data_IF_052010854093
#
_entry.id   IF_052010854093
#
_cell.length_a   1.000
_cell.length_b   1.000
_cell.length_c   1.000
_cell.angle_alpha   90.00
_cell.angle_beta   90.00
_cell.angle_gamma   90.00
#
_symmetry.space_group_name_H-M   'P 1'
#
loop_
_entity.id
_entity.type
_entity.pdbx_description
1 polymer ?
#
# COMPACT_ATOMS: atom_id res chain seq x y z
N UNK A 1 -9.47 8.56 -34.77
CA UNK A 1 -8.21 8.31 -34.38
C UNK A 1 -8.19 7.62 -32.55
N UNK A 2 -7.63 6.55 -32.56
CA UNK A 2 -7.58 5.82 -31.19
C UNK A 2 -6.75 5.75 -30.15
N UNK A 3 -5.68 6.93 -30.56
CA UNK A 3 -4.66 6.65 -29.93
C UNK A 3 -3.63 7.60 -28.67
N UNK A 4 -4.93 8.32 -28.19
CA UNK A 4 -5.32 9.45 -27.31
C UNK A 4 -5.84 8.94 -25.80
N UNK A 5 -6.24 7.73 -25.84
CA UNK A 5 -6.92 7.68 -24.66
C UNK A 5 -6.18 6.42 -24.06
N UNK A 6 -5.39 5.65 -24.38
CA UNK A 6 -5.11 4.92 -23.73
C UNK A 6 -3.71 5.31 -23.31
N UNK A 7 -2.65 6.12 -23.76
CA UNK A 7 -2.12 7.34 -23.11
C UNK A 7 -2.15 7.94 -21.86
N UNK A 8 -3.08 8.53 -21.81
CA UNK A 8 -3.10 9.04 -20.34
C UNK A 8 -3.91 8.29 -19.62
N UNK A 9 -4.80 7.58 -19.77
CA UNK A 9 -5.50 6.22 -18.94
C UNK A 9 -3.88 5.53 -18.04
N UNK A 10 -2.99 5.23 -18.63
CA UNK A 10 -1.72 4.54 -18.29
C UNK A 10 -1.33 5.74 -17.18
N UNK A 11 -0.67 7.14 -17.34
CA UNK A 11 -0.41 7.41 -16.41
C UNK A 11 -1.49 8.25 -15.38
N UNK A 12 -2.32 8.15 -15.72
CA UNK A 12 -3.39 8.17 -14.28
C UNK A 12 -2.87 6.79 -13.17
N UNK A 13 -3.63 5.81 -14.26
CA UNK A 13 -3.10 4.41 -13.29
C UNK A 13 -1.70 4.55 -12.66
N UNK A 14 -0.64 4.70 -12.97
CA UNK A 14 0.09 4.58 -12.55
C UNK A 14 0.73 6.04 -11.34
N UNK A 15 0.05 6.88 -11.36
CA UNK A 15 -0.15 7.81 -10.16
C UNK A 15 -0.83 7.32 -8.99
N UNK A 16 -1.73 6.49 -9.33
CA UNK A 16 -2.58 6.24 -8.48
C UNK A 16 -1.91 4.71 -7.53
N UNK A 17 -1.34 3.91 -8.83
CA UNK A 17 -0.30 3.11 -7.78
C UNK A 17 0.66 3.68 -6.85
N UNK A 18 1.40 4.86 -7.19
CA UNK A 18 2.34 5.70 -6.34
C UNK A 18 2.00 6.09 -5.05
N UNK A 19 0.85 6.70 -5.34
CA UNK A 19 -0.11 7.46 -4.43
C UNK A 19 -0.38 6.29 -3.40
N UNK A 20 -1.12 4.97 -3.73
CA UNK A 20 -1.34 3.63 -2.95
C UNK A 20 0.12 3.25 -2.66
N UNK A 21 1.17 3.16 -2.95
CA UNK A 21 2.19 2.68 -2.27
C UNK A 21 2.63 3.71 -1.05
N UNK A 22 2.57 5.10 -1.39
CA UNK A 22 3.08 5.91 -0.65
C UNK A 22 1.78 6.16 1.02
N UNK A 23 0.47 5.61 0.99
CA UNK A 23 -0.69 5.52 1.41
C UNK A 23 -0.23 4.41 2.13
N UNK A 24 -0.06 3.39 2.07
CA UNK A 24 0.65 1.94 2.35
C UNK A 24 1.53 1.87 3.72
N UNK A 25 2.75 2.68 2.84
CA UNK A 25 3.55 2.73 4.09
C UNK A 25 3.13 3.75 5.06
N UNK A 26 2.29 4.48 5.28
CA UNK A 26 1.69 5.25 5.99
C UNK A 26 1.46 4.69 6.79
N UNK A 27 0.06 4.10 6.31
CA UNK A 27 -0.85 2.94 6.93
C UNK A 27 0.01 1.94 7.49
N UNK A 28 0.82 1.06 7.23
CA UNK A 28 2.10 0.16 8.13
C UNK A 28 2.86 0.49 9.34
N UNK A 29 3.28 2.22 8.91
CA UNK A 29 3.96 3.21 10.20
C UNK A 29 2.97 3.24 10.90
N UNK A 30 1.88 3.14 10.93
CA UNK A 30 0.77 4.03 12.29
C UNK A 30 0.29 2.51 12.34
N UNK A 31 0.03 1.29 12.03
CA UNK A 31 -0.16 -0.12 12.41
C UNK A 31 0.45 -0.73 13.47
N UNK A 32 1.92 -0.94 12.85
CA UNK A 32 2.97 -0.65 13.96
C UNK A 32 3.41 0.40 14.76
N UNK A 33 3.75 1.71 15.06
CA UNK A 33 2.93 2.33 16.35
C UNK A 33 1.69 1.91 17.12
N UNK A 34 0.77 1.74 16.40
CA UNK A 34 -0.28 1.27 17.45
C UNK A 34 -0.10 -0.17 18.27
N UNK A 35 0.62 -1.21 17.35
CA UNK A 35 1.17 -2.31 18.06
C UNK A 35 2.10 -2.52 19.26
N UNK A 36 3.08 -1.27 19.10
CA UNK A 36 3.92 -0.77 19.98
C UNK A 36 3.44 -0.40 21.51
N UNK A 37 2.53 0.57 21.08
CA UNK A 37 1.66 0.87 22.02
C UNK A 37 0.47 0.47 22.59
N UNK A 38 -0.02 -1.00 22.25
CA UNK A 38 -1.13 -1.69 22.70
C UNK A 38 -0.92 -1.94 24.46
N UNK A 39 -1.71 -1.63 25.20
CA UNK A 39 -1.92 -2.24 26.67
C UNK A 39 -2.49 -3.45 26.90
N UNK A 40 -3.58 -3.29 25.83
CA UNK A 40 -4.26 -4.41 26.12
C UNK A 40 -3.74 -5.66 25.09
N UNK A 41 -3.61 -7.15 26.15
CA UNK A 41 -3.38 -8.05 25.79
C UNK A 41 -3.97 -8.74 25.05
N UNK A 42 -5.77 -8.50 24.93
CA UNK A 42 -6.31 -9.68 24.41
C UNK A 42 -6.71 -8.31 22.85
N UNK A 43 -6.01 -7.69 22.65
CA UNK A 43 -6.10 -6.90 21.02
C UNK A 43 -4.70 -7.14 20.45
N UNK A 44 -3.85 -7.81 20.69
CA UNK A 44 -2.33 -8.03 20.47
C UNK A 44 -2.60 -8.66 18.76
N UNK A 45 -3.12 -9.99 18.90
CA UNK A 45 -3.42 -10.57 17.71
C UNK A 45 -4.29 -9.38 16.87
N UNK A 46 -5.18 -8.91 16.64
CA UNK A 46 -6.13 -8.12 16.10
C UNK A 46 -5.01 -6.86 15.69
N UNK A 47 -3.60 -6.72 15.98
CA UNK A 47 -2.44 -6.01 16.16
C UNK A 47 -1.75 -6.49 14.61
N UNK A 48 -1.66 -7.88 15.21
CA UNK A 48 -0.89 -8.86 14.38
C UNK A 48 -0.87 -8.98 13.35
N UNK A 49 -2.60 -9.21 12.83
CA UNK A 49 -3.29 -9.50 11.66
C UNK A 49 -3.37 -8.17 11.14
N UNK A 50 -3.48 -6.98 11.47
CA UNK A 50 -3.48 -5.53 11.04
C UNK A 50 -2.40 -5.28 10.60
N UNK A 51 -0.99 -5.40 11.00
CA UNK A 51 0.42 -5.00 10.52
C UNK A 51 0.22 -6.08 8.80
N UNK A 52 0.26 -7.85 9.27
CA UNK A 52 0.03 -7.83 8.63
C UNK A 52 -0.54 -7.84 7.28
N UNK A 53 -2.01 -7.70 7.42
CA UNK A 53 -3.28 -7.28 5.80
C UNK A 53 -2.21 -6.31 5.22
N UNK A 54 -1.97 -4.50 6.15
CA UNK A 54 -1.23 -3.73 5.71
C UNK A 54 0.44 -3.94 4.79
N UNK A 55 0.68 -4.82 5.19
CA UNK A 55 2.08 -5.48 4.89
C UNK A 55 1.78 -6.10 3.19
N UNK A 56 1.10 -7.35 3.07
CA UNK A 56 0.70 -7.70 2.17
C UNK A 56 0.40 -7.06 0.99
N UNK A 57 -0.43 -5.86 1.46
CA UNK A 57 -1.01 -4.71 0.43
C UNK A 57 -0.21 -4.01 -0.03
N UNK A 58 0.93 -3.96 1.14
CA UNK A 58 1.99 -2.63 0.33
C UNK A 58 3.18 -4.11 -0.46
N UNK A 59 3.49 -4.88 -0.21
CA UNK A 59 4.06 -5.90 -1.10
C UNK A 59 3.52 -5.72 -2.71
N UNK A 60 2.10 -5.99 -2.55
CA UNK A 60 1.60 -6.57 -4.04
C UNK A 60 1.83 -4.95 -4.76
N UNK A 61 1.24 -3.77 -3.80
CA UNK A 61 1.50 -2.26 -4.37
C UNK A 61 3.05 -2.07 -5.37
N UNK A 62 4.13 -2.51 -4.45
CA UNK A 62 5.13 -2.51 -4.70
C UNK A 62 5.65 -3.52 -6.20
N UNK A 63 5.29 -4.68 -6.06
CA UNK A 63 5.13 -5.62 -7.10
C UNK A 63 4.78 -4.77 -8.39
N UNK A 64 3.63 -4.46 -8.40
CA UNK A 64 2.63 -3.82 -9.29
C UNK A 64 3.32 -1.93 -9.64
N UNK A 65 4.45 -1.70 -9.04
CA UNK A 65 4.73 -0.29 -9.15
C UNK A 65 6.28 -0.65 -9.87
N UNK A 66 6.79 -2.20 -9.50
CA UNK A 66 7.99 -2.40 -10.60
C UNK A 66 7.63 -2.79 -11.93
N UNK A 67 6.57 -3.56 -12.12
CA UNK A 67 6.16 -4.43 -13.37
C UNK A 67 5.74 -2.84 -14.24
N UNK A 68 5.98 -1.73 -13.53
CA UNK A 68 5.61 -0.27 -14.36
C UNK A 68 6.87 0.30 -14.44
N UNK A 69 7.71 -0.32 -13.81
CA UNK A 69 9.27 0.56 -14.16
C UNK A 69 9.81 1.44 -13.16
N UNK A 70 8.59 1.78 -12.27
CA UNK A 70 8.78 3.02 -11.21
C UNK A 70 9.91 2.87 -10.29
N UNK A 71 10.03 1.57 -9.94
CA UNK A 71 10.94 1.28 -8.63
C UNK A 71 12.12 -0.15 -9.09
#
# INVERSE_FOLDING_TARGET
>A
MLIGKKIESSSKENIMIMESVNKARKELDMAYKNFDNVSDTDLVDCYIYEVQSIQKKYEYLLKQAKKLNFI
#
